data_IF_898387651853
#
_entry.id   IF_898387651853
#
_cell.length_a   1.000
_cell.length_b   1.000
_cell.length_c   1.000
_cell.angle_alpha   90.00
_cell.angle_beta   90.00
_cell.angle_gamma   90.00
#
_symmetry.space_group_name_H-M   'P 1'
#
loop_
_entity.id
_entity.type
_entity.pdbx_description
1 polymer ?
#
# COMPACT_ATOMS: atom_id res chain seq x y z
N UNK A 1 -9.29 -16.89 61.04
CA UNK A 1 -8.44 -15.56 60.97
C UNK A 1 -7.20 -15.95 60.45
N UNK A 2 -7.11 -15.28 59.53
CA UNK A 2 -6.76 -13.85 58.87
C UNK A 2 -5.44 -13.54 58.84
N UNK A 3 -5.01 -12.62 58.11
CA UNK A 3 -3.51 -12.68 57.68
C UNK A 3 -2.54 -13.14 56.60
N UNK A 4 -2.30 -13.33 55.51
CA UNK A 4 -2.04 -11.36 54.89
C UNK A 4 -1.06 -11.07 54.40
N UNK A 5 -0.96 -11.10 53.09
CA UNK A 5 0.58 -11.55 52.27
C UNK A 5 0.08 -10.81 51.00
N UNK A 6 0.47 -9.18 50.72
CA UNK A 6 0.02 -8.73 49.44
C UNK A 6 1.51 -8.74 48.86
N UNK A 7 1.64 -8.94 47.76
CA UNK A 7 2.79 -8.92 46.84
C UNK A 7 2.43 -7.95 46.12
N UNK A 8 3.17 -7.07 45.66
CA UNK A 8 3.40 -6.12 44.84
C UNK A 8 3.25 -6.61 43.87
N UNK A 9 2.78 -6.59 42.61
CA UNK A 9 2.85 -6.78 41.16
C UNK A 9 2.89 -5.34 40.77
N UNK A 10 4.29 -5.11 40.87
CA UNK A 10 5.32 -4.11 39.97
C UNK A 10 5.35 -4.90 38.78
N UNK A 11 5.17 -3.89 37.84
CA UNK A 11 4.78 -4.37 36.42
C UNK A 11 6.23 -4.11 35.92
N UNK A 12 6.28 -5.18 34.63
CA UNK A 12 6.77 -4.41 33.11
C UNK A 12 6.34 -5.69 32.28
N UNK A 13 5.31 -5.12 31.23
CA UNK A 13 4.77 -5.52 30.25
C UNK A 13 5.96 -4.32 29.49
N UNK A 14 7.32 -6.03 29.09
CA UNK A 14 8.09 -5.73 28.41
C UNK A 14 6.88 -6.09 26.74
N UNK A 15 6.19 -5.34 26.39
CA UNK A 15 6.32 -5.25 25.03
C UNK A 15 7.17 -4.87 23.80
N UNK A 16 7.55 -5.77 23.00
CA UNK A 16 8.64 -5.30 22.03
C UNK A 16 8.38 -4.77 21.12
N UNK A 17 9.63 -3.92 21.43
CA UNK A 17 9.92 -2.92 20.81
C UNK A 17 9.93 -2.70 19.68
N UNK A 18 9.03 -2.37 18.66
CA UNK A 18 8.98 -1.34 17.62
C UNK A 18 10.15 -1.24 17.39
N UNK A 19 11.60 -1.54 16.73
CA UNK A 19 12.44 -1.30 15.81
C UNK A 19 12.17 0.44 15.36
N UNK A 20 12.77 1.27 15.61
CA UNK A 20 12.23 2.63 14.52
C UNK A 20 13.14 1.92 12.95
N UNK A 21 12.07 1.71 12.44
CA UNK A 21 12.09 1.60 11.09
C UNK A 21 12.59 2.51 10.35
N UNK A 22 14.09 2.60 10.34
CA UNK A 22 14.62 3.73 9.15
C UNK A 22 13.89 4.79 8.67
N UNK A 23 13.83 6.04 9.05
CA UNK A 23 13.21 7.45 8.91
C UNK A 23 13.70 7.73 7.55
N UNK A 24 13.78 6.67 6.32
CA UNK A 24 13.69 7.19 5.21
C UNK A 24 12.59 8.26 4.84
N UNK A 25 12.62 8.99 4.74
CA UNK A 25 11.51 9.92 4.50
C UNK A 25 10.59 9.77 3.28
N UNK A 26 9.38 10.00 3.19
CA UNK A 26 8.60 9.37 2.71
C UNK A 26 8.88 10.45 1.45
N UNK A 27 8.91 10.47 0.09
CA UNK A 27 9.69 11.22 -0.63
C UNK A 27 8.54 12.35 -1.29
N UNK A 28 7.01 12.17 -0.81
CA UNK A 28 6.32 12.66 -1.00
C UNK A 28 6.23 14.00 0.17
N UNK A 29 6.41 13.77 1.52
CA UNK A 29 6.60 14.14 2.80
C UNK A 29 7.89 14.89 2.44
N UNK A 30 9.15 14.39 2.14
CA UNK A 30 10.44 15.03 1.92
C UNK A 30 10.28 15.95 1.19
N UNK A 31 9.49 16.25 -0.23
CA UNK A 31 9.08 16.93 -1.56
C UNK A 31 7.94 18.07 -0.77
N UNK A 32 7.19 17.81 0.84
CA UNK A 32 6.35 18.76 1.12
C UNK A 32 5.05 18.67 0.47
N UNK A 33 5.19 17.69 -0.01
CA UNK A 33 3.46 17.41 -1.04
C UNK A 33 3.22 15.97 -0.21
N UNK A 34 1.70 16.51 0.25
CA UNK A 34 0.71 16.10 0.96
C UNK A 34 0.33 15.77 -0.28
N UNK A 35 0.01 14.27 -0.48
CA UNK A 35 -0.83 13.88 -1.27
C UNK A 35 -2.48 14.05 -0.92
N UNK A 36 -2.83 15.85 -1.86
CA UNK A 36 -4.34 16.11 -1.57
C UNK A 36 -5.25 15.15 -2.13
N UNK A 37 -5.57 13.83 -1.45
CA UNK A 37 -6.41 13.18 -1.70
C UNK A 37 -8.22 13.86 -1.98
N UNK A 38 -8.61 13.98 -2.43
CA UNK A 38 -10.05 15.20 -2.37
C UNK A 38 -11.07 14.22 -1.46
N UNK A 39 -11.59 15.03 -0.78
CA UNK A 39 -12.72 13.95 0.08
C UNK A 39 -12.97 13.00 -0.75
N UNK A 40 -13.99 13.91 -1.90
CA UNK A 40 -14.71 12.72 -2.53
C UNK A 40 -14.29 11.61 -3.08
N UNK A 41 -12.70 11.33 -3.37
CA UNK A 41 -11.88 10.41 -3.49
C UNK A 41 -11.85 9.44 -2.46
N UNK A 42 -11.63 9.90 -1.33
CA UNK A 42 -11.72 9.14 0.08
C UNK A 42 -13.28 8.55 0.36
N UNK A 43 -14.30 9.02 0.18
CA UNK A 43 -15.24 8.55 -0.32
C UNK A 43 -15.73 7.32 -1.34
N UNK A 44 -14.87 7.95 -2.27
CA UNK A 44 -14.98 6.78 -3.38
C UNK A 44 -14.05 5.59 -3.05
N UNK A 45 -12.99 5.83 -2.58
CA UNK A 45 -12.76 4.79 -1.98
C UNK A 45 -13.06 3.53 -0.62
N UNK A 46 -14.05 4.27 -0.09
CA UNK A 46 -14.74 3.72 0.68
C UNK A 46 -16.66 2.93 0.29
N UNK A 47 -16.44 3.23 -1.36
CA UNK A 47 -17.94 2.18 -1.80
C UNK A 47 -17.23 1.43 -2.73
N UNK A 48 -17.53 0.08 -2.80
CA UNK A 48 -16.77 -1.18 -3.40
C UNK A 48 -17.01 -0.80 -5.01
N UNK A 49 -15.80 -0.70 -6.22
CA UNK A 49 -16.20 -0.56 -7.56
C UNK A 49 -17.53 -1.62 -8.25
N UNK A 50 -18.19 -1.30 -8.83
CA UNK A 50 -19.15 -1.73 -9.39
C UNK A 50 -18.40 -2.68 -10.53
N UNK A 51 -18.79 -3.77 -10.18
CA UNK A 51 -18.27 -4.83 -11.45
C UNK A 51 -18.68 -4.14 -12.86
N UNK A 52 -17.86 -4.11 -13.68
CA UNK A 52 -17.78 -3.26 -15.01
C UNK A 52 -16.20 -4.15 -15.84
N UNK A 53 -17.11 -5.08 -16.82
CA UNK A 53 -15.93 -5.91 -17.34
C UNK A 53 -15.91 -5.15 -18.92
N UNK A 54 -16.01 -3.71 -18.73
CA UNK A 54 -15.24 -2.73 -20.42
C UNK A 54 -14.52 -2.40 -19.57
N UNK A 55 -14.84 -1.54 -18.15
CA UNK A 55 -13.75 -0.71 -17.89
C UNK A 55 -12.60 -1.92 -17.52
N UNK A 56 -12.78 -3.19 -17.04
CA UNK A 56 -12.06 -4.04 -16.72
C UNK A 56 -11.05 -4.53 -18.35
N UNK A 57 -11.79 -5.00 -18.96
CA UNK A 57 -11.12 -5.41 -20.63
C UNK A 57 -10.20 -3.59 -21.51
N UNK A 58 -10.72 -2.45 -21.43
CA UNK A 58 -10.64 -1.47 -21.60
C UNK A 58 -8.98 -0.95 -20.56
N UNK A 59 -8.34 -1.24 -19.30
CA UNK A 59 -7.48 -0.81 -18.77
C UNK A 59 -6.53 -2.12 -18.65
N UNK A 60 -6.82 -3.48 -18.93
CA UNK A 60 -6.01 -4.63 -19.81
C UNK A 60 -5.48 -4.08 -21.29
N UNK A 61 -6.23 -3.76 -22.20
CA UNK A 61 -5.96 -2.90 -23.71
C UNK A 61 -4.90 -2.31 -23.25
N UNK A 62 -5.34 -1.44 -22.53
CA UNK A 62 -3.71 -0.27 -22.23
C UNK A 62 -2.73 -0.84 -21.55
N UNK A 63 -2.71 -2.11 -20.71
CA UNK A 63 -2.44 -2.57 -19.74
C UNK A 63 -1.19 -3.21 -20.54
N UNK A 64 -1.27 -3.54 -22.18
CA UNK A 64 -0.75 -4.48 -22.98
C UNK A 64 -0.03 -3.33 -23.92
N UNK A 65 -0.81 -2.52 -24.66
CA UNK A 65 -0.25 -1.37 -25.31
C UNK A 65 0.70 -1.00 -25.01
N UNK A 66 0.95 -0.33 -23.48
CA UNK A 66 2.15 1.00 -22.62
C UNK A 66 3.12 -0.59 -22.22
N UNK A 67 3.09 -1.69 -22.23
CA UNK A 67 3.87 -2.87 -22.23
C UNK A 67 5.50 -2.92 -23.10
N UNK A 68 6.58 -2.71 -22.65
CA UNK A 68 7.84 -2.57 -23.19
C UNK A 68 8.49 -3.41 -22.49
N UNK A 69 9.84 -2.92 -22.95
CA UNK A 69 11.22 -3.82 -22.38
C UNK A 69 11.73 -3.41 -20.69
N UNK A 70 11.67 -1.96 -20.97
CA UNK A 70 12.06 -1.63 -19.78
C UNK A 70 11.46 -2.14 -18.46
N UNK A 71 12.26 -2.24 -17.26
CA UNK A 71 11.65 -2.39 -15.89
C UNK A 71 10.10 -1.24 -15.75
N UNK A 72 10.25 -0.11 -16.01
CA UNK A 72 9.16 1.16 -15.90
C UNK A 72 8.16 0.45 -16.08
N UNK A 73 8.20 0.25 -18.00
CA UNK A 73 7.37 0.21 -18.47
C UNK A 73 6.49 -1.33 -18.13
N UNK A 74 7.00 -2.57 -17.46
CA UNK A 74 6.57 -3.66 -17.11
C UNK A 74 5.79 -3.02 -15.76
N UNK A 75 6.42 -2.71 -15.24
CA UNK A 75 5.77 -1.81 -14.02
C UNK A 75 4.64 -1.01 -14.09
N UNK A 76 4.32 -0.11 -15.06
CA UNK A 76 3.06 0.63 -15.49
C UNK A 76 2.30 -0.34 -15.93
N UNK A 77 2.51 -1.27 -16.57
CA UNK A 77 1.24 -2.80 -16.98
C UNK A 77 1.30 -3.89 -16.25
N UNK A 78 1.78 -3.90 -15.28
CA UNK A 78 1.66 -4.50 -14.07
C UNK A 78 0.64 -3.73 -13.14
N UNK A 79 0.70 -2.73 -12.79
CA UNK A 79 -0.05 -1.33 -12.08
C UNK A 79 -1.54 -1.51 -12.65
N UNK A 80 -1.60 -1.03 -14.32
CA UNK A 80 -2.88 -1.06 -14.56
C UNK A 80 -3.75 -2.51 -14.50
N UNK A 81 -3.15 -3.63 -14.47
CA UNK A 81 -3.69 -5.27 -14.59
C UNK A 81 -4.47 -4.90 -12.87
N UNK A 82 -3.40 -4.58 -12.05
CA UNK A 82 -4.05 -4.57 -10.55
C UNK A 82 -5.48 -3.33 -10.35
N UNK A 83 -4.83 -2.15 -11.33
CA UNK A 83 -6.16 -1.71 -10.88
C UNK A 83 -7.24 -2.06 -11.97
N UNK A 84 -7.38 -3.10 -13.02
CA UNK A 84 -8.20 -3.35 -13.66
C UNK A 84 -9.00 -4.70 -12.67
N UNK A 85 -8.50 -5.44 -11.62
CA UNK A 85 -8.75 -5.89 -10.95
C UNK A 85 -9.66 -5.63 -9.79
N UNK A 86 -9.58 -4.02 -9.99
CA UNK A 86 -10.61 -3.72 -8.94
C UNK A 86 -12.59 -3.57 -9.37
N UNK A 87 -12.29 -3.75 -10.68
CA UNK A 87 -13.85 -4.15 -11.18
C UNK A 87 -14.30 -5.57 -11.72
N UNK A 88 -13.65 -6.33 -10.92
CA UNK A 88 -13.90 -7.56 -10.56
C UNK A 88 -14.03 -8.15 -8.84
N UNK A 89 -15.58 -8.41 -9.07
CA UNK A 89 -15.75 -8.88 -7.51
C UNK A 89 -14.89 -9.84 -7.04
N UNK A 90 -14.98 -10.91 -7.59
CA UNK A 90 -14.31 -12.19 -7.64
C UNK A 90 -12.53 -11.88 -7.13
N UNK A 91 -12.20 -11.01 -7.75
CA UNK A 91 -10.49 -10.88 -7.55
C UNK A 91 -10.87 -9.75 -5.72
N UNK A 92 -9.04 -9.99 -5.20
CA UNK A 92 -9.16 -9.72 -3.86
C UNK A 92 -8.33 -8.44 -4.35
N UNK A 93 -8.56 -7.19 -4.81
CA UNK A 93 -7.34 -5.93 -4.46
C UNK A 93 -8.25 -5.09 -4.14
N UNK A 94 -7.28 -4.03 -3.61
CA UNK A 94 -8.22 -2.45 -3.13
C UNK A 94 -6.95 -1.13 -3.86
N UNK A 95 -7.46 0.00 -3.58
CA UNK A 95 -6.58 0.75 -4.00
C UNK A 95 -5.46 1.15 -3.01
N UNK A 96 -5.71 1.35 -1.94
CA UNK A 96 -4.71 1.43 -0.60
C UNK A 96 -3.53 0.39 -0.61
N UNK A 97 -4.44 -0.67 -1.10
CA UNK A 97 -2.89 -2.01 -0.90
C UNK A 97 -2.46 -1.63 -2.77
N UNK A 98 -2.96 -0.92 -3.65
CA UNK A 98 -2.14 -0.59 -4.68
C UNK A 98 -1.42 -0.05 -4.55
N UNK A 99 -1.55 1.45 -4.05
CA UNK A 99 -0.87 2.50 -4.07
C UNK A 99 0.62 2.15 -2.60
N UNK A 100 0.26 1.52 -1.77
CA UNK A 100 1.40 0.68 -0.52
C UNK A 100 2.49 -0.24 -1.67
N UNK A 101 1.67 -1.24 -2.76
CA UNK A 101 3.10 -1.64 -3.03
C UNK A 101 3.72 -0.96 -3.88
N UNK A 102 3.15 0.16 -4.79
CA UNK A 102 3.62 1.12 -5.62
C UNK A 102 4.73 1.93 -4.75
N UNK A 103 4.36 2.73 -3.65
CA UNK A 103 5.18 3.45 -2.95
C UNK A 103 6.21 2.36 -2.24
N UNK A 104 6.56 1.10 -1.65
CA UNK A 104 7.47 0.24 -1.15
C UNK A 104 8.41 0.37 -2.57
N UNK A 105 7.79 -0.13 -3.82
CA UNK A 105 8.81 -0.40 -4.75
C UNK A 105 9.65 1.17 -5.28
N UNK A 106 8.65 1.73 -5.17
CA UNK A 106 9.94 3.56 -5.09
C UNK A 106 10.86 3.66 -4.06
N UNK A 107 10.54 3.49 -2.97
CA UNK A 107 11.18 3.48 -2.12
C UNK A 107 12.50 2.35 -2.21
N UNK A 108 12.38 1.24 -2.54
CA UNK A 108 13.26 0.49 -2.58
C UNK A 108 14.50 0.86 -4.01
N UNK A 109 13.78 0.95 -4.37
CA UNK A 109 14.77 1.49 -6.08
C UNK A 109 15.83 2.99 -5.86
N UNK A 110 15.12 4.04 -4.75
CA UNK A 110 15.66 4.99 -4.36
C UNK A 110 16.89 4.47 -3.08
N UNK A 111 16.72 3.02 -2.29
CA UNK A 111 17.73 2.57 -1.65
C UNK A 111 18.96 1.99 -2.43
N UNK A 112 18.83 1.70 -3.56
CA UNK A 112 19.53 1.19 -4.65
C UNK A 112 19.33 -0.35 -4.73
N UNK A 113 17.89 -0.71 -4.40
CA UNK A 113 17.11 -2.51 -5.15
C UNK A 113 17.60 -3.82 -3.67
N UNK A 114 17.01 -4.41 -3.71
CA UNK A 114 17.09 -6.12 -2.81
C UNK A 114 18.58 -6.38 -2.56
N UNK A 115 19.32 -5.99 -3.76
CA UNK A 115 20.48 -6.47 -4.11
C UNK A 115 21.70 -5.51 -3.28
N UNK A 116 21.78 -6.06 -1.75
CA UNK A 116 23.21 -5.65 -1.08
C UNK A 116 23.65 -7.08 -0.09
#
# INVERSE_FOLDING_TARGET
MTGGEEREERGEDDGDGESPGDESADPLEAAGVDPVVPDSASDAAGEAFVDDAEVRAFLREVADDVRGDSSESKQLSAVLYRVSDLYDPDEVTSPEEIYLNVRHIMRIKEQGGIER
#
